data_IF_024657187654
#
_entry.id   IF_024657187654
#
_cell.length_a   1.000
_cell.length_b   1.000
_cell.length_c   1.000
_cell.angle_alpha   90.00
_cell.angle_beta   90.00
_cell.angle_gamma   90.00
#
_symmetry.space_group_name_H-M   'P 1'
#
loop_
_entity.id
_entity.type
_entity.pdbx_description
1 polymer ?
#
# COMPACT_ATOMS: atom_id res chain seq x y z
N UNK A 1 3.45 -9.53 -33.82
CA UNK A 1 2.84 -11.44 -33.18
C UNK A 1 3.95 -12.14 -32.85
N UNK A 2 4.14 -12.39 -31.41
CA UNK A 2 3.01 -12.67 -30.90
C UNK A 2 3.51 -12.65 -28.88
N UNK A 3 2.67 -11.67 -28.39
CA UNK A 3 2.72 -11.76 -27.32
C UNK A 3 2.90 -13.14 -26.58
N UNK A 4 3.50 -13.51 -25.75
CA UNK A 4 4.35 -14.72 -24.80
C UNK A 4 3.13 -14.10 -23.78
N UNK A 5 2.20 -15.33 -23.16
CA UNK A 5 0.89 -14.73 -22.08
C UNK A 5 2.04 -14.69 -20.79
N UNK A 6 3.70 -15.45 -20.78
CA UNK A 6 4.34 -15.46 -19.27
C UNK A 6 5.55 -14.74 -19.57
N UNK A 7 5.33 -13.94 -20.47
CA UNK A 7 6.51 -12.44 -20.14
C UNK A 7 5.63 -11.77 -18.83
N UNK A 8 6.36 -11.44 -17.38
CA UNK A 8 5.85 -10.33 -16.98
C UNK A 8 6.53 -9.05 -16.74
N UNK A 9 6.27 -8.84 -18.01
CA UNK A 9 6.18 -7.40 -18.48
C UNK A 9 5.20 -7.10 -18.65
N UNK A 10 4.90 -5.54 -17.74
CA UNK A 10 3.72 -4.66 -17.64
C UNK A 10 2.58 -4.95 -16.70
N UNK A 11 2.97 -5.80 -15.50
CA UNK A 11 2.35 -5.76 -14.16
C UNK A 11 2.18 -5.61 -13.15
N UNK A 12 3.49 -4.57 -13.08
CA UNK A 12 4.23 -3.72 -11.89
C UNK A 12 3.61 -2.58 -12.69
N UNK A 13 1.89 -2.68 -11.74
CA UNK A 13 1.71 -1.31 -11.22
C UNK A 13 2.45 -1.00 -9.87
N UNK A 14 3.84 -0.88 -10.11
CA UNK A 14 4.54 -0.59 -8.46
C UNK A 14 2.95 -0.26 -7.71
N UNK A 15 2.58 -1.23 -6.52
CA UNK A 15 1.53 -0.91 -5.59
C UNK A 15 -0.03 -0.89 -5.86
N UNK A 16 0.18 -1.68 -6.91
CA UNK A 16 -1.77 -2.25 -7.14
C UNK A 16 -2.19 -3.42 -6.45
N UNK A 17 -1.19 -4.07 -5.62
CA UNK A 17 -1.53 -5.24 -4.78
C UNK A 17 -1.75 -4.55 -3.41
N UNK A 18 -2.83 -5.32 -3.18
CA UNK A 18 -3.04 -5.18 -1.48
C UNK A 18 -2.35 -6.33 -0.71
N UNK A 19 -2.15 -4.98 0.25
CA UNK A 19 -1.32 -5.50 1.45
C UNK A 19 -2.21 -6.13 2.86
N UNK A 20 -2.02 -7.54 3.64
CA UNK A 20 -2.08 -7.48 4.74
C UNK A 20 -1.08 -7.74 5.66
N UNK A 21 -0.71 -6.89 6.87
CA UNK A 21 0.67 -6.89 7.33
C UNK A 21 -0.02 -6.12 8.85
N UNK A 22 1.04 -6.56 10.07
CA UNK A 22 0.97 -6.92 11.35
C UNK A 22 1.05 -5.21 11.90
N UNK A 23 0.09 -4.58 12.82
CA UNK A 23 -0.06 -3.70 13.56
C UNK A 23 0.70 -3.40 14.27
N UNK A 24 2.32 -3.36 13.67
CA UNK A 24 3.84 -2.90 14.94
C UNK A 24 3.67 -1.59 15.26
N UNK A 25 4.28 -0.67 15.66
CA UNK A 25 4.38 0.42 16.55
C UNK A 25 5.11 1.62 15.62
N UNK A 26 5.96 0.59 14.23
CA UNK A 26 6.91 1.62 13.40
C UNK A 26 6.47 1.64 12.24
N UNK A 27 5.46 2.07 11.42
CA UNK A 27 5.20 1.80 10.24
C UNK A 27 4.22 1.13 9.67
N UNK A 28 3.51 0.49 9.15
CA UNK A 28 2.58 0.13 8.16
C UNK A 28 0.83 0.62 8.21
N UNK A 29 0.40 1.44 9.85
CA UNK A 29 -0.59 2.22 9.82
C UNK A 29 -0.75 3.65 9.05
N UNK A 30 0.62 4.17 8.80
CA UNK A 30 0.63 5.52 8.01
C UNK A 30 0.54 4.95 6.27
N UNK A 31 0.63 4.29 5.98
CA UNK A 31 0.75 3.72 4.24
C UNK A 31 -0.87 2.39 3.84
N UNK A 32 -1.19 1.60 5.07
CA UNK A 32 -2.32 0.85 4.99
C UNK A 32 -3.57 1.88 5.39
N UNK A 33 -4.85 1.11 4.28
CA UNK A 33 -5.64 1.87 4.49
C UNK A 33 -6.84 1.19 4.15
N UNK A 34 -7.38 0.77 5.47
CA UNK A 34 -8.70 -0.44 5.74
C UNK A 34 -9.68 -0.24 4.19
N UNK A 35 -9.65 -1.34 3.77
CA UNK A 35 -10.26 -1.46 2.49
C UNK A 35 -10.38 -0.44 1.20
N UNK A 36 -9.01 0.15 1.22
CA UNK A 36 -8.51 0.36 0.04
C UNK A 36 -7.37 -0.26 -0.31
N UNK A 37 -6.31 -0.05 0.03
CA UNK A 37 -5.04 -0.83 -0.11
C UNK A 37 -4.30 -1.93 0.82
N UNK A 38 -5.59 -2.03 2.00
CA UNK A 38 -4.77 -3.40 2.73
C UNK A 38 -5.74 -3.73 4.12
N UNK A 39 -5.33 -4.16 4.92
CA UNK A 39 -5.46 -4.78 6.17
C UNK A 39 -4.83 -4.56 7.02
N UNK A 40 -4.86 -4.22 8.17
CA UNK A 40 -3.98 -4.28 9.99
C UNK A 40 -3.99 -5.98 10.19
N UNK A 41 -3.52 -6.49 10.62
CA UNK A 41 -3.88 -7.27 12.03
C UNK A 41 -2.61 -7.41 13.20
N UNK A 42 -3.56 -7.43 14.43
CA UNK A 42 -3.12 -6.78 15.60
C UNK A 42 -1.71 -7.65 16.09
N UNK A 43 -0.25 -7.39 16.10
CA UNK A 43 0.80 -7.93 16.55
C UNK A 43 0.80 -9.00 17.38
N UNK A 44 1.49 -10.00 17.03
CA UNK A 44 1.60 -11.23 18.02
C UNK A 44 0.33 -12.07 17.87
N UNK A 45 -0.94 -11.59 16.90
CA UNK A 45 -2.18 -12.40 17.35
C UNK A 45 -2.55 -12.52 15.88
N UNK A 46 -1.98 -13.81 15.67
CA UNK A 46 -2.02 -15.43 14.39
C UNK A 46 -4.13 -15.85 14.43
N UNK A 47 -4.78 -15.28 15.47
CA UNK A 47 -6.56 -15.41 15.29
C UNK A 47 -6.79 -14.17 14.72
N UNK A 48 -6.76 -13.05 14.62
CA UNK A 48 -6.90 -11.90 14.39
C UNK A 48 -6.39 -12.00 12.34
N UNK A 49 -4.74 -12.69 12.62
CA UNK A 49 -4.68 -12.60 10.62
C UNK A 49 -5.36 -13.48 10.28
N UNK A 50 -5.95 -14.74 10.70
CA UNK A 50 -6.39 -15.45 9.76
C UNK A 50 -7.91 -15.02 9.93
N UNK A 51 -8.69 -14.67 10.68
CA UNK A 51 -9.92 -13.85 10.60
C UNK A 51 -9.95 -12.72 9.18
N UNK A 52 -9.02 -12.10 9.25
CA UNK A 52 -9.17 -10.95 8.05
C UNK A 52 -8.60 -11.95 6.64
N UNK A 53 -7.63 -12.60 6.70
CA UNK A 53 -7.89 -14.04 5.53
C UNK A 53 -9.25 -14.51 4.86
N UNK A 54 -9.56 -14.98 6.14
CA UNK A 54 -11.10 -15.75 5.89
C UNK A 54 -11.62 -14.80 5.65
N UNK A 55 -12.12 -13.65 5.98
CA UNK A 55 -13.04 -12.50 6.13
C UNK A 55 -12.56 -11.94 4.04
N UNK A 56 -11.33 -11.72 3.77
CA UNK A 56 -11.21 -11.62 2.38
C UNK A 56 -11.54 -12.65 1.38
N UNK A 57 -11.37 -14.34 1.47
CA UNK A 57 -11.97 -15.33 0.59
C UNK A 57 -13.25 -15.92 0.92
N UNK A 58 -13.99 -14.85 1.75
CA UNK A 58 -15.44 -15.25 2.11
C UNK A 58 -16.16 -13.82 1.21
N UNK A 59 -15.15 -13.06 1.05
CA UNK A 59 -16.07 -11.86 0.37
C UNK A 59 -16.22 -10.94 1.39
N UNK A 60 -16.83 -10.75 2.55
CA UNK A 60 -16.97 -9.67 3.32
C UNK A 60 -15.44 -8.52 3.67
N UNK A 61 -14.43 -8.76 3.66
CA UNK A 61 -13.42 -7.81 3.40
C UNK A 61 -13.13 -7.73 1.50
N UNK A 62 -13.07 -6.40 0.98
CA UNK A 62 -12.69 -6.12 -0.03
C UNK A 62 -11.38 -4.78 -0.37
N UNK A 63 -11.15 -4.67 -1.46
CA UNK A 63 -10.10 -4.12 -1.65
C UNK A 63 -10.52 -3.31 -2.89
N UNK A 64 -9.62 -2.16 -3.50
CA UNK A 64 -10.39 -1.34 -4.25
C UNK A 64 -9.96 -1.72 -5.57
N UNK A 65 -9.73 -0.98 -6.73
CA UNK A 65 -9.32 -1.55 -8.24
C UNK A 65 -7.69 -0.93 -7.99
N UNK A 66 -6.97 -2.40 -8.78
CA UNK A 66 -5.51 -1.62 -8.47
C UNK A 66 -4.91 -0.50 -8.76
N UNK A 67 -6.01 -0.01 -9.94
CA UNK A 67 -5.16 1.39 -9.66
C UNK A 67 -5.50 2.63 -8.89
N UNK A 68 -6.41 2.59 -7.85
CA UNK A 68 -6.68 3.20 -6.55
C UNK A 68 -5.38 2.86 -5.71
N UNK A 69 -5.69 1.20 -5.77
CA UNK A 69 -4.28 1.07 -4.80
C UNK A 69 -2.84 1.90 -5.26
N UNK A 70 -2.48 1.90 -6.71
CA UNK A 70 -1.31 2.20 -6.72
C UNK A 70 -1.42 3.77 -6.49
N UNK A 71 -2.22 4.54 -6.62
CA UNK A 71 -2.19 6.08 -6.38
C UNK A 71 -2.02 6.01 -4.72
N UNK A 72 -2.28 5.11 -3.76
CA UNK A 72 -2.31 5.49 -2.21
C UNK A 72 -0.66 5.72 -1.77
N UNK A 73 0.04 4.57 -2.95
CA UNK A 73 1.38 4.76 -3.05
C UNK A 73 2.12 5.80 -3.43
N UNK A 74 1.94 6.58 -4.32
CA UNK A 74 2.47 7.79 -4.92
C UNK A 74 2.59 8.64 -4.24
N UNK A 75 2.50 8.85 -3.13
CA UNK A 75 2.97 9.94 -2.74
C UNK A 75 4.12 9.78 -1.87
N UNK A 76 4.38 8.42 -1.41
CA UNK A 76 6.05 7.95 -1.26
C UNK A 76 6.85 7.89 -1.93
N UNK A 77 6.61 7.93 -3.20
CA UNK A 77 6.98 8.29 -4.57
C UNK A 77 8.83 8.95 -3.93
N UNK A 78 9.85 8.46 -4.72
CA UNK A 78 11.36 9.20 -4.70
C UNK A 78 10.79 10.82 -4.61
N UNK A 79 10.54 11.09 -6.02
CA UNK A 79 10.55 12.43 -6.08
C UNK A 79 9.51 13.53 -5.66
N UNK A 80 8.40 12.85 -5.21
CA UNK A 80 7.40 13.60 -3.91
C UNK A 80 8.43 13.81 -2.55
N UNK A 81 8.75 12.91 -2.14
CA UNK A 81 9.65 12.76 -0.76
C UNK A 81 10.78 13.80 -0.85
N UNK A 82 11.27 14.07 -1.99
CA UNK A 82 12.68 14.87 -2.39
C UNK A 82 11.90 16.17 -2.47
N UNK A 83 10.79 16.44 -3.28
CA UNK A 83 9.97 17.59 -3.05
C UNK A 83 9.85 18.16 -2.03
N UNK A 84 8.94 17.00 -1.10
CA UNK A 84 8.75 17.86 0.17
C UNK A 84 9.54 18.72 0.95
N UNK A 85 10.78 17.45 1.14
CA UNK A 85 12.02 17.95 1.71
C UNK A 85 12.18 18.96 1.24
N UNK A 86 12.56 19.51 -0.18
CA UNK A 86 12.79 20.84 -0.41
C UNK A 86 12.20 22.02 0.28
N UNK A 87 10.95 21.86 -0.16
CA UNK A 87 9.65 23.35 0.69
C UNK A 87 10.24 23.41 1.62
N UNK A 88 10.04 22.24 2.78
CA UNK A 88 10.12 22.39 3.44
C UNK A 88 11.73 23.13 4.48
N UNK A 89 12.57 22.82 3.49
CA UNK A 89 13.91 23.66 4.00
C UNK A 89 13.96 25.03 3.81
N UNK A 90 12.81 25.27 2.45
CA UNK A 90 12.72 26.95 2.02
C UNK A 90 11.94 27.49 2.97
N UNK A 91 11.11 26.84 3.29
CA UNK A 91 10.26 27.77 4.17
C UNK A 91 10.69 27.88 5.56
N UNK A 92 11.87 27.05 6.13
CA UNK A 92 12.85 27.58 7.08
C UNK A 92 13.95 28.50 6.93
N UNK A 93 14.15 28.60 5.39
CA UNK A 93 15.39 29.73 5.07
C UNK A 93 14.43 30.64 4.75
N UNK A 94 13.35 30.85 4.62
CA UNK A 94 12.94 32.12 3.90
C UNK A 94 12.01 32.42 5.39
N UNK A 95 11.76 31.99 6.57
CA UNK A 95 11.63 32.84 7.81
C UNK A 95 12.74 33.16 8.45
#
# INVERSE_FOLDING_TARGET
MRDSPWCWSKRSKEGGIPVISSDCESGPKDIVIPGVNGYLYKEGDMNDFVKIISDVVDGKLSFDTPDNIAKTVERFREEVVVENIYKALQTLLTK
#
